data_IF_207792930669
#
_entry.id   IF_207792930669
#
_cell.length_a   1.000
_cell.length_b   1.000
_cell.length_c   1.000
_cell.angle_alpha   90.00
_cell.angle_beta   90.00
_cell.angle_gamma   90.00
#
_symmetry.space_group_name_H-M   'P 1'
#
loop_
_entity.id
_entity.type
_entity.pdbx_description
1 polymer ?
#
# COMPACT_ATOMS: atom_id res chain seq x y z
N UNK A 1 8.23 12.65 12.61
CA UNK A 1 9.24 12.81 11.65
C UNK A 1 8.90 12.42 10.32
N UNK A 2 9.32 12.80 9.00
CA UNK A 2 9.35 12.53 7.55
C UNK A 2 10.01 12.16 6.78
N UNK A 3 10.23 11.21 5.68
CA UNK A 3 11.67 11.05 5.13
C UNK A 3 10.66 11.29 3.69
N UNK A 4 11.57 11.61 2.76
CA UNK A 4 11.18 11.91 1.19
C UNK A 4 12.01 10.77 0.57
N UNK A 5 11.85 9.95 0.02
CA UNK A 5 13.21 8.67 -0.81
C UNK A 5 12.51 9.02 -2.12
N UNK A 6 11.40 9.71 -3.32
CA UNK A 6 11.54 9.24 -4.28
C UNK A 6 11.11 8.25 -4.46
N UNK A 7 10.03 7.49 -3.92
CA UNK A 7 9.80 6.30 -3.97
C UNK A 7 8.38 6.29 -5.46
N UNK A 8 8.34 5.16 -6.18
CA UNK A 8 7.29 5.03 -7.28
C UNK A 8 5.93 4.80 -6.53
N UNK A 9 6.25 3.84 -5.67
CA UNK A 9 4.80 3.55 -5.08
C UNK A 9 4.53 3.46 -3.65
N UNK A 10 3.51 3.95 -3.00
CA UNK A 10 3.38 3.82 -1.86
C UNK A 10 3.28 2.36 -1.20
N UNK A 11 3.05 1.44 -2.48
CA UNK A 11 2.98 0.19 -1.71
C UNK A 11 4.08 -1.21 -1.11
N UNK A 12 5.15 0.09 -1.82
CA UNK A 12 6.84 -0.27 -1.27
C UNK A 12 7.19 -0.25 -0.48
N UNK A 13 6.20 0.65 0.31
CA UNK A 13 6.07 1.32 2.03
C UNK A 13 5.30 0.33 2.86
N UNK A 14 5.74 -0.55 3.83
CA UNK A 14 4.65 -1.34 4.73
C UNK A 14 4.50 -0.92 5.78
N UNK A 15 3.59 -0.65 6.32
CA UNK A 15 3.51 0.10 7.76
C UNK A 15 4.19 -0.70 8.74
N UNK A 16 5.04 -0.09 9.68
CA UNK A 16 5.74 -0.62 10.63
C UNK A 16 6.73 -1.06 10.11
N UNK A 17 7.35 -1.31 8.91
CA UNK A 17 8.69 -1.62 8.17
C UNK A 17 9.66 -0.97 9.38
N UNK A 18 11.19 -1.26 8.59
CA UNK A 18 12.27 -1.12 9.40
C UNK A 18 13.39 0.25 8.01
N UNK A 19 13.37 1.20 8.19
CA UNK A 19 14.07 1.87 7.19
C UNK A 19 15.70 1.58 8.16
N UNK A 20 16.53 1.48 6.94
CA UNK A 20 18.04 1.24 7.43
C UNK A 20 19.15 1.91 6.52
N UNK A 21 19.98 1.93 6.71
CA UNK A 21 21.08 2.75 6.13
C UNK A 21 21.66 1.51 4.77
N UNK A 22 22.19 1.90 3.46
CA UNK A 22 22.05 0.89 2.52
C UNK A 22 23.45 0.24 2.57
N UNK A 23 24.25 1.29 3.17
CA UNK A 23 25.94 0.87 3.43
C UNK A 23 26.18 0.42 4.82
N UNK A 24 25.65 0.45 5.90
CA UNK A 24 25.69 0.30 6.76
C UNK A 24 24.26 -0.21 7.67
N UNK A 25 23.96 -1.46 7.34
CA UNK A 25 22.24 -1.53 7.34
C UNK A 25 22.66 -2.15 8.95
N UNK A 26 21.25 -2.31 9.74
CA UNK A 26 21.25 -2.66 11.33
C UNK A 26 21.43 -4.47 11.33
N UNK A 27 21.79 -4.57 11.91
CA UNK A 27 22.04 -5.89 12.17
C UNK A 27 20.41 -6.81 12.15
N UNK A 28 19.26 -5.98 12.21
CA UNK A 28 18.20 -6.74 12.88
C UNK A 28 17.27 -5.99 12.53
N UNK A 29 15.78 -5.35 12.14
CA UNK A 29 15.08 -5.24 11.85
C UNK A 29 13.94 -4.93 12.83
N UNK A 30 13.24 -4.15 13.08
CA UNK A 30 12.43 -3.67 14.72
C UNK A 30 11.55 -4.66 14.55
N UNK A 31 11.18 -5.08 15.93
CA UNK A 31 10.18 -6.42 16.06
C UNK A 31 8.73 -6.03 16.08
N UNK A 32 8.10 -6.68 15.76
CA UNK A 32 6.89 -6.85 15.27
C UNK A 32 6.07 -6.22 14.01
N UNK A 33 6.54 -5.77 13.02
CA UNK A 33 6.71 -5.44 11.65
C UNK A 33 5.74 -7.34 11.40
N UNK A 34 4.28 -7.22 10.61
CA UNK A 34 4.25 -8.27 10.10
C UNK A 34 2.95 -7.64 8.99
N UNK A 35 3.17 -8.81 7.85
CA UNK A 35 2.37 -8.17 6.50
C UNK A 35 1.05 -8.14 7.03
N UNK A 36 0.33 -7.24 6.54
CA UNK A 36 -0.69 -6.79 6.44
C UNK A 36 -1.49 -7.80 5.27
N UNK A 37 -2.29 -9.19 5.79
CA UNK A 37 -2.96 -9.94 5.51
C UNK A 37 -4.56 -9.41 5.49
N UNK A 38 -5.15 -8.78 3.86
CA UNK A 38 -6.86 -8.91 3.60
C UNK A 38 -7.28 -10.43 4.62
N UNK A 39 -7.88 -9.76 5.90
CA UNK A 39 -9.11 -10.94 5.87
C UNK A 39 -10.50 -10.69 5.52
N UNK A 40 -10.80 -10.26 4.99
CA UNK A 40 -11.92 -10.01 3.76
C UNK A 40 -11.72 -9.29 2.86
N UNK A 41 -12.78 -10.29 2.29
CA UNK A 41 -13.00 -9.80 0.65
C UNK A 41 -14.01 -9.44 0.09
N UNK A 42 -14.48 -8.83 -0.91
CA UNK A 42 -15.94 -8.30 -1.44
C UNK A 42 -15.94 -7.69 -2.87
N UNK A 43 -16.65 -8.42 -3.66
CA UNK A 43 -16.73 -7.98 -5.14
C UNK A 43 -17.75 -6.77 -5.31
N UNK A 44 -16.94 -5.51 -5.68
CA UNK A 44 -17.39 -4.46 -6.04
C UNK A 44 -17.86 -4.35 -7.35
N UNK A 45 -19.31 -4.22 -7.83
CA UNK A 45 -19.67 -3.68 -9.28
C UNK A 45 -20.60 -2.69 -9.57
N UNK A 46 -20.23 -1.95 -10.19
CA UNK A 46 -21.04 -0.73 -10.66
C UNK A 46 -22.83 -1.40 -11.27
N UNK A 47 -23.47 -0.29 -10.61
CA UNK A 47 -25.16 -0.81 -11.25
C UNK A 47 -25.20 -0.96 -12.53
N UNK A 48 -24.84 0.17 -13.55
CA UNK A 48 -24.75 0.15 -14.57
C UNK A 48 -23.51 -0.01 -15.87
N UNK A 49 -23.42 -1.01 -16.46
CA UNK A 49 -22.54 -0.80 -17.17
C UNK A 49 -21.25 -0.10 -17.84
N UNK A 50 -21.94 1.52 -18.42
CA UNK A 50 -20.74 1.89 -18.72
C UNK A 50 -20.24 3.01 -17.18
N UNK A 51 -20.47 2.63 -15.53
CA UNK A 51 -19.19 3.10 -14.98
C UNK A 51 -18.60 2.80 -14.66
N UNK A 52 -18.49 1.43 -15.27
CA UNK A 52 -17.21 0.60 -15.25
C UNK A 52 -15.74 0.85 -15.28
N UNK A 53 -14.95 1.85 -16.22
CA UNK A 53 -14.12 2.96 -16.07
C UNK A 53 -14.49 3.95 -15.03
N UNK A 54 -15.06 4.52 -14.77
CA UNK A 54 -15.33 5.51 -13.45
C UNK A 54 -14.77 4.62 -12.20
N UNK A 55 -15.97 3.53 -11.89
CA UNK A 55 -15.00 2.74 -10.77
C UNK A 55 -13.51 1.95 -10.79
N UNK A 56 -13.52 1.64 -11.86
CA UNK A 56 -11.69 0.94 -11.88
C UNK A 56 -10.94 2.34 -11.98
N UNK A 57 -10.72 3.66 -12.19
CA UNK A 57 -10.25 4.77 -12.13
C UNK A 57 -10.22 5.92 -10.52
N UNK A 58 -11.47 5.68 -9.86
CA UNK A 58 -11.95 5.58 -8.43
C UNK A 58 -11.06 4.36 -7.39
N UNK A 59 -11.52 3.35 -8.00
CA UNK A 59 -10.45 2.18 -6.79
C UNK A 59 -8.67 2.50 -7.21
N UNK A 60 -8.29 2.41 -8.37
CA UNK A 60 -6.65 2.90 -8.39
C UNK A 60 -6.29 4.33 -7.96
N UNK A 61 -7.35 5.39 -7.55
CA UNK A 61 -7.24 6.49 -7.12
C UNK A 61 -7.08 5.96 -5.38
N UNK A 62 -7.90 5.06 -4.92
CA UNK A 62 -7.99 4.62 -3.52
C UNK A 62 -6.98 3.92 -3.10
N UNK A 63 -6.13 3.28 -3.96
CA UNK A 63 -4.98 2.19 -3.66
C UNK A 63 -3.83 3.34 -3.64
N UNK A 64 -3.73 3.90 -4.41
CA UNK A 64 -2.55 5.90 -3.93
C UNK A 64 -2.39 5.76 -2.41
N UNK A 65 -3.42 5.91 -2.01
CA UNK A 65 -3.94 7.14 -0.84
C UNK A 65 -3.71 5.50 0.62
N UNK A 66 -4.07 4.14 0.16
CA UNK A 66 -4.45 2.98 0.59
C UNK A 66 -3.44 1.95 0.67
N UNK A 67 -2.47 1.86 1.02
CA UNK A 67 -1.02 0.83 0.60
C UNK A 67 -1.81 -0.84 1.06
N UNK A 68 -2.94 -0.56 1.59
CA UNK A 68 -3.79 -2.17 2.12
C UNK A 68 -4.28 -2.69 1.57
N UNK A 69 -4.84 -1.57 0.65
CA UNK A 69 -6.07 -2.08 -1.27
C UNK A 69 -5.12 -2.85 -2.07
N UNK A 70 -5.73 -3.64 -2.22
CA UNK A 70 -5.28 -4.55 -3.28
C UNK A 70 -6.44 -4.52 -4.59
#
# INVERSE_FOLDING_TARGET
>A
GYVIANLKSASEVKIGDTITDSVHPCPQPLPGFKEVRPMVFSGVYPVDSSDYEALKAAMGKLQINDAAFT
#
